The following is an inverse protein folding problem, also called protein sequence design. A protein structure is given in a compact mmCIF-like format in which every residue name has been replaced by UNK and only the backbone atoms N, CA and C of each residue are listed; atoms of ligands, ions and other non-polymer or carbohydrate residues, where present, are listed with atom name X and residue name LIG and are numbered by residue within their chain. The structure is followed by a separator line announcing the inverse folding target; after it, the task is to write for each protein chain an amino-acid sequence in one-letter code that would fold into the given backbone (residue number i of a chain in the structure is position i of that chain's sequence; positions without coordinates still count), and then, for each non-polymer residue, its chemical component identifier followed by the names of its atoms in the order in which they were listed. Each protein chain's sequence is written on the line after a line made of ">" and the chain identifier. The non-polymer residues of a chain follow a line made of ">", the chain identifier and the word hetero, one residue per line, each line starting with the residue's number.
data_IF_691903042700
#
_entry.id   IF_691903042700
#
_cell.length_a   1.000
_cell.length_b   1.000
_cell.length_c   1.000
_cell.angle_alpha   90.00
_cell.angle_beta   90.00
_cell.angle_gamma   90.00
#
_symmetry.space_group_name_H-M   'P 1'
#
loop_
_entity.id
_entity.type
_entity.pdbx_description
1 polymer ?
#
# COMPACT_ATOMS: atom_id res chain seq x y z
N UNK A 1 8.91 18.89 -6.24
CA UNK A 1 8.83 18.14 -6.06
C UNK A 1 7.71 17.66 -6.47
N UNK A 2 7.86 16.99 -8.00
CA UNK A 2 6.55 16.50 -8.71
C UNK A 2 5.94 15.57 -8.22
N UNK A 3 4.40 16.23 -7.42
CA UNK A 3 3.37 15.09 -6.42
C UNK A 3 2.94 14.29 -8.12
N UNK A 4 3.21 13.56 -8.46
CA UNK A 4 2.44 12.18 -8.95
C UNK A 4 1.41 11.94 -8.46
N UNK A 5 0.60 11.95 -9.09
CA UNK A 5 -1.03 11.23 -8.62
C UNK A 5 -0.90 9.82 -8.53
N UNK A 6 -1.61 9.17 -7.45
CA UNK A 6 -1.19 7.88 -7.47
C UNK A 6 -1.99 7.33 -8.59
N UNK A 7 -2.83 6.97 -9.49
CA UNK A 7 -3.23 6.96 -10.30
C UNK A 7 -1.78 6.77 -11.83
N UNK A 8 -0.94 7.79 -11.76
CA UNK A 8 0.37 7.65 -12.15
C UNK A 8 0.74 6.71 -11.92
N UNK A 9 1.44 6.97 -10.93
CA UNK A 9 2.51 5.61 -10.12
C UNK A 9 1.89 4.67 -9.99
N UNK A 10 0.89 3.88 -10.23
CA UNK A 10 -0.07 3.16 -10.36
C UNK A 10 0.43 1.99 -11.64
N UNK A 11 -0.05 3.24 -12.60
CA UNK A 11 0.02 3.22 -14.38
C UNK A 11 2.00 2.79 -14.56
N UNK A 12 2.69 3.42 -13.91
CA UNK A 12 4.07 3.62 -14.01
C UNK A 12 4.17 1.78 -13.30
N UNK A 13 4.03 1.47 -12.16
CA UNK A 13 4.26 0.23 -11.65
C UNK A 13 3.54 -0.55 -12.74
N UNK A 14 2.37 -1.19 -13.24
CA UNK A 14 2.48 -1.32 -14.42
C UNK A 14 2.86 -1.75 -15.41
N UNK A 15 3.55 -0.67 -16.02
CA UNK A 15 4.38 -0.80 -16.95
C UNK A 15 5.85 -1.35 -16.57
N UNK A 16 6.52 -0.42 -15.86
CA UNK A 16 7.76 -0.81 -15.42
C UNK A 16 8.07 -1.63 -14.53
N UNK A 17 6.85 -2.31 -14.08
CA UNK A 17 7.44 -3.36 -12.65
C UNK A 17 8.33 -2.49 -12.00
N UNK A 18 8.81 -1.35 -11.64
CA UNK A 18 9.66 -1.11 -11.14
C UNK A 18 9.21 -0.58 -9.65
N UNK A 19 9.67 -2.18 -8.42
CA UNK A 19 9.68 -2.37 -7.21
C UNK A 19 9.60 -0.94 -6.09
N UNK A 20 10.93 0.37 -6.90
CA UNK A 20 10.47 2.29 -6.34
C UNK A 20 9.25 2.67 -6.45
N UNK A 21 8.83 2.02 -7.01
CA UNK A 21 7.40 2.76 -7.58
C UNK A 21 6.28 2.36 -6.34
N UNK A 22 6.03 1.03 -6.36
CA UNK A 22 5.45 -0.16 -5.54
C UNK A 22 6.04 0.79 -3.99
N UNK A 23 7.64 0.95 -3.54
CA UNK A 23 7.76 1.70 -2.29
C UNK A 23 7.04 2.84 -1.95
N UNK A 24 7.07 3.55 -3.09
CA UNK A 24 6.29 4.99 -2.77
C UNK A 24 4.87 4.71 -2.46
N UNK A 25 3.69 4.02 -3.12
CA UNK A 25 2.70 3.39 -3.12
C UNK A 25 2.70 3.02 -1.75
N UNK A 26 3.03 1.98 -0.52
CA UNK A 26 3.12 1.25 0.07
C UNK A 26 3.39 2.20 0.88
N UNK A 27 4.13 3.18 0.90
CA UNK A 27 4.38 4.64 2.37
C UNK A 27 3.10 5.21 2.30
N UNK A 28 2.74 5.51 1.54
CA UNK A 28 1.36 6.85 0.99
C UNK A 28 0.55 6.10 1.56
N UNK A 29 -0.21 4.66 1.51
CA UNK A 29 -1.17 4.08 1.96
C UNK A 29 -0.90 3.51 3.49
N UNK A 30 0.00 3.03 4.14
CA UNK A 30 0.51 2.27 5.27
C UNK A 30 -0.14 2.88 6.15
N UNK A 31 -0.23 3.89 6.61
CA UNK A 31 -0.58 4.65 7.78
C UNK A 31 -1.87 4.58 8.03
N UNK A 32 -2.82 4.99 6.49
CA UNK A 32 -4.25 5.00 6.29
C UNK A 32 -4.82 3.66 6.39
N UNK A 33 -4.21 2.80 6.16
CA UNK A 33 -4.70 1.22 5.88
C UNK A 33 -4.52 0.30 6.96
N UNK A 34 -3.22 0.68 8.08
CA UNK A 34 -3.21 0.63 9.16
C UNK A 34 -3.64 1.06 10.20
N UNK A 35 -4.19 2.34 10.35
CA UNK A 35 -5.58 3.48 11.11
C UNK A 35 -6.91 2.61 11.20
N UNK A 36 -6.98 1.94 9.74
CA UNK A 36 -8.36 1.93 9.29
C UNK A 36 -8.24 0.60 10.05
N UNK A 37 -7.63 -0.32 9.74
CA UNK A 37 -7.52 -1.81 9.89
C UNK A 37 -7.33 -1.72 11.77
N UNK A 38 -6.55 -1.06 12.93
CA UNK A 38 -6.36 -0.81 14.13
C UNK A 38 -7.87 -0.74 14.47
N UNK A 39 -8.75 0.58 14.13
CA UNK A 39 -10.04 1.49 14.27
C UNK A 39 -10.81 -0.36 14.11
N UNK A 40 -10.77 -0.95 13.35
CA UNK A 40 -11.81 -2.29 12.69
C UNK A 40 -11.55 -3.01 14.26
N UNK A 41 -10.36 -3.84 14.81
CA UNK A 41 -9.98 -4.52 15.07
C UNK A 41 -9.89 -4.20 16.46
N UNK A 42 -9.64 -2.81 17.22
CA UNK A 42 -9.18 -2.72 18.55
C UNK A 42 -7.94 -3.38 18.76
N UNK A 43 -6.81 -4.38 18.04
CA UNK A 43 -5.60 -4.73 18.43
C UNK A 43 -4.40 -4.74 16.90
N UNK A 44 -3.59 -4.08 17.95
CA UNK A 44 -2.44 -3.72 16.85
C UNK A 44 -1.59 -5.32 16.44
N UNK A 45 -1.82 -6.14 16.54
CA UNK A 45 -0.97 -7.68 15.81
C UNK A 45 -2.29 -7.33 15.08
N UNK A 46 -3.33 -7.91 15.12
CA UNK A 46 -4.50 -8.15 13.92
C UNK A 46 -4.24 -6.96 12.71
N UNK A 47 -4.11 -5.81 13.29
CA UNK A 47 -4.05 -4.88 12.65
C UNK A 47 -3.08 -4.70 11.44
N UNK A 48 -1.50 -4.71 12.26
CA UNK A 48 -0.36 -5.64 11.66
C UNK A 48 -0.77 -6.33 10.85
N UNK A 49 -1.13 -7.20 11.02
CA UNK A 49 -1.44 -8.70 9.65
C UNK A 49 -2.44 -8.21 8.83
N UNK A 50 -3.52 -7.28 8.98
CA UNK A 50 -4.07 -7.31 8.10
C UNK A 50 -3.93 -6.53 7.09
N UNK A 51 -2.98 -5.28 7.51
CA UNK A 51 -2.24 -4.51 6.71
C UNK A 51 -0.95 -5.41 5.84
N UNK A 52 -0.59 -6.01 6.15
CA UNK A 52 0.79 -6.96 5.75
C UNK A 52 -0.36 -7.43 4.41
N UNK A 53 -1.36 -8.14 4.75
CA UNK A 53 -2.13 -9.18 3.84
C UNK A 53 -2.86 -8.12 2.66
N UNK A 54 -3.08 -7.21 2.97
CA UNK A 54 -3.91 -5.96 1.92
C UNK A 54 -2.52 -5.60 1.14
N UNK A 55 -1.03 -5.65 1.17
CA UNK A 55 -0.48 -4.93 0.53
C UNK A 55 0.52 -6.36 -0.30
N UNK A 56 0.63 -7.86 0.77
CA UNK A 56 0.79 -8.55 -0.02
C UNK A 56 -0.27 -8.96 -1.15
N UNK A 57 -1.29 -8.61 -1.28
CA UNK A 57 -2.49 -9.14 -2.40
C UNK A 57 -2.13 -8.20 -3.39
N UNK A 58 -2.22 -7.19 -3.15
CA UNK A 58 -1.82 -5.68 -4.28
C UNK A 58 -0.45 -6.38 -4.82
N UNK A 59 0.21 -6.64 -4.11
CA UNK A 59 1.24 -7.09 -5.16
C UNK A 59 1.89 -8.27 -6.07
N UNK A 60 0.84 -9.18 -5.48
CA UNK A 60 0.67 -9.97 -6.09
C UNK A 60 -0.43 -10.15 -7.32
N UNK A 61 -1.37 -9.36 -7.14
CA UNK A 61 -2.19 -8.94 -8.31
C UNK A 61 -1.67 -8.17 -9.30
N UNK A 62 -0.69 -8.98 -9.93
CA UNK A 62 0.54 -8.44 -11.41
C UNK A 62 -0.63 -7.82 -12.29
#
# INVERSE_FOLDING_TARGET
>A
MHHLFDEELVRQYKTTKDERVLEVLIKRYLQQIYGFARNYTGNEDNASDITQEVFVKVWKNK
#
